data_IF_824302824804
#
_entry.id   IF_824302824804
#
_cell.length_a   1.000
_cell.length_b   1.000
_cell.length_c   1.000
_cell.angle_alpha   90.00
_cell.angle_beta   90.00
_cell.angle_gamma   90.00
#
_symmetry.space_group_name_H-M   'P 1'
#
loop_
_entity.id
_entity.type
_entity.pdbx_description
1 polymer ?
#
# COMPACT_ATOMS: atom_id res chain seq x y z
N UNK A 1 6.24 10.77 -13.87
CA UNK A 1 5.78 10.28 -12.79
C UNK A 1 3.95 9.70 -12.85
N UNK A 2 3.52 8.59 -12.29
CA UNK A 2 2.40 8.09 -12.39
C UNK A 2 1.90 8.30 -11.00
N UNK A 3 0.68 8.11 -10.77
CA UNK A 3 -0.02 8.02 -9.21
C UNK A 3 -1.13 7.13 -9.42
N UNK A 4 -1.42 6.36 -8.31
CA UNK A 4 -1.75 5.15 -8.17
C UNK A 4 -2.54 4.92 -6.51
N UNK A 5 -3.64 4.79 -6.52
CA UNK A 5 -4.41 4.16 -5.17
C UNK A 5 -4.13 2.61 -5.58
N UNK A 6 -3.12 1.75 -4.68
CA UNK A 6 -3.63 0.40 -4.40
C UNK A 6 -4.82 0.00 -3.24
N UNK A 7 -5.51 -1.22 -3.62
CA UNK A 7 -6.50 -1.55 -2.62
C UNK A 7 -5.89 -2.75 -2.07
N UNK A 8 -5.23 -2.94 -0.80
CA UNK A 8 -5.11 -4.68 0.08
C UNK A 8 -6.84 -4.92 -0.28
N UNK A 9 -6.69 -6.64 -0.33
CA UNK A 9 -8.06 -7.36 -0.25
C UNK A 9 -7.46 -8.34 0.09
N UNK A 10 -7.48 -9.05 1.58
CA UNK A 10 -6.93 -10.16 2.66
C UNK A 10 -8.30 -10.66 1.94
N UNK A 11 -7.61 -12.19 1.83
CA UNK A 11 -8.28 -13.35 1.42
C UNK A 11 -8.88 -13.87 2.44
N UNK A 12 -8.61 -13.82 3.78
CA UNK A 12 -9.05 -14.30 4.92
C UNK A 12 -9.38 -13.29 5.93
N UNK A 13 -9.48 -13.47 7.46
CA UNK A 13 -9.71 -13.01 8.33
C UNK A 13 -8.56 -13.58 9.59
N UNK A 14 -7.47 -14.71 9.25
CA UNK A 14 -7.30 -15.41 10.13
C UNK A 14 -6.35 -14.21 10.88
N UNK A 15 -5.69 -14.78 11.78
CA UNK A 15 -4.44 -13.83 12.25
C UNK A 15 -2.85 -14.08 11.79
N UNK A 16 -2.49 -13.13 11.38
CA UNK A 16 -0.95 -12.81 10.35
C UNK A 16 0.19 -12.74 11.47
N UNK A 17 0.30 -14.41 10.79
CA UNK A 17 1.92 -14.51 12.53
C UNK A 17 2.95 -13.50 12.13
N UNK A 18 3.24 -13.02 13.96
CA UNK A 18 4.40 -12.03 13.95
C UNK A 18 5.14 -11.60 12.98
N UNK A 19 6.12 -12.92 12.30
CA UNK A 19 6.92 -12.74 11.32
C UNK A 19 7.04 -12.13 10.32
N UNK A 20 5.81 -12.58 9.15
CA UNK A 20 5.23 -12.17 8.39
C UNK A 20 4.57 -10.53 8.43
N UNK A 21 4.12 -10.08 9.74
CA UNK A 21 3.79 -8.56 10.11
C UNK A 21 4.73 -7.84 10.17
N UNK A 22 6.15 -8.40 10.62
CA UNK A 22 7.08 -7.33 10.80
C UNK A 22 7.47 -7.33 8.85
N UNK A 23 7.90 -8.25 8.26
CA UNK A 23 8.14 -8.16 7.32
C UNK A 23 7.57 -7.33 6.06
N UNK A 24 5.93 -7.56 6.21
CA UNK A 24 5.44 -6.08 5.54
C UNK A 24 5.96 -5.07 6.36
N UNK A 25 5.64 -4.49 7.60
CA UNK A 25 5.58 -3.49 8.05
C UNK A 25 6.93 -2.58 7.53
N UNK A 26 8.14 -3.05 7.85
CA UNK A 26 9.51 -2.92 7.30
C UNK A 26 9.71 -3.17 5.56
N UNK A 27 8.94 -4.24 5.05
CA UNK A 27 8.93 -3.66 3.33
C UNK A 27 8.16 -2.21 2.80
N UNK A 28 7.11 -1.98 3.49
CA UNK A 28 6.23 -0.74 3.10
C UNK A 28 7.02 0.30 4.17
N UNK A 29 8.06 0.40 4.99
CA UNK A 29 8.63 1.37 5.22
C UNK A 29 9.14 1.95 4.58
N UNK A 30 10.38 0.78 3.90
CA UNK A 30 11.31 1.01 3.11
C UNK A 30 11.03 1.85 1.85
N UNK A 31 9.74 1.28 1.04
CA UNK A 31 8.99 1.74 0.13
C UNK A 31 8.07 3.10 0.36
N UNK A 32 8.06 3.72 1.36
CA UNK A 32 7.92 4.92 2.00
C UNK A 32 9.01 5.98 2.12
N UNK A 33 10.11 5.23 2.53
CA UNK A 33 11.40 5.94 2.81
C UNK A 33 12.19 6.29 1.19
N UNK A 34 11.81 5.17 0.33
CA UNK A 34 12.35 5.30 -1.26
C UNK A 34 11.00 6.77 -1.79
N UNK A 35 10.09 6.55 -1.24
CA UNK A 35 9.31 8.36 -1.75
C UNK A 35 8.26 7.28 -2.97
N UNK A 36 8.07 5.74 -3.08
CA UNK A 36 7.24 5.14 -3.80
C UNK A 36 5.82 5.04 -3.26
N UNK A 37 5.92 5.29 -1.53
CA UNK A 37 4.26 5.44 -1.16
C UNK A 37 4.44 6.50 -0.12
N UNK A 38 3.31 7.27 -0.74
CA UNK A 38 3.13 8.92 0.47
C UNK A 38 2.90 8.20 1.44
N UNK A 39 1.25 7.58 1.18
CA UNK A 39 0.43 7.06 2.39
C UNK A 39 -0.19 5.61 2.30
N UNK A 40 0.03 5.16 3.79
CA UNK A 40 -0.36 3.57 4.02
C UNK A 40 -1.53 4.11 5.10
N UNK A 41 -2.94 2.82 4.78
CA UNK A 41 -3.55 2.88 6.02
C UNK A 41 -4.34 1.34 5.98
N UNK A 42 -4.83 1.04 7.04
CA UNK A 42 -6.07 -0.20 6.88
C UNK A 42 -7.46 0.52 6.68
N UNK A 43 -8.06 -0.19 6.22
CA UNK A 43 -9.20 -0.18 6.22
C UNK A 43 -10.61 -0.56 7.48
N UNK A 44 -10.85 0.44 7.98
CA UNK A 44 -11.72 0.46 9.27
C UNK A 44 -12.39 -1.46 9.45
N UNK A 45 -12.65 -2.01 8.29
CA UNK A 45 -13.27 -3.20 8.46
C UNK A 45 -12.18 -4.14 8.47
N UNK A 46 -11.28 -4.23 8.62
CA UNK A 46 -10.08 -4.84 8.59
C UNK A 46 -9.95 -5.95 7.38
N UNK A 47 -10.21 -5.42 5.92
CA UNK A 47 -10.88 -6.15 5.05
C UNK A 47 -8.98 -5.73 4.14
N UNK A 48 -8.03 -5.64 4.54
CA UNK A 48 -7.08 -4.95 3.90
C UNK A 48 -6.49 -3.52 4.16
N UNK A 49 -5.08 -3.59 3.15
CA UNK A 49 -4.40 -1.81 3.06
C UNK A 49 -5.58 -0.97 1.87
N UNK A 50 -4.71 0.35 1.88
CA UNK A 50 -5.19 1.24 1.19
C UNK A 50 -3.74 1.93 1.03
N UNK A 51 -3.03 2.18 -0.04
CA UNK A 51 -1.91 2.64 -0.30
C UNK A 51 -2.08 4.08 -1.22
N UNK A 52 -1.18 4.85 -1.07
CA UNK A 52 -1.06 6.05 -2.66
C UNK A 52 0.63 5.71 -2.73
N UNK A 53 0.64 5.65 -4.00
CA UNK A 53 1.54 5.41 -4.45
C UNK A 53 2.19 6.30 -5.85
N UNK A 54 3.43 6.45 -5.70
CA UNK A 54 4.02 7.07 -7.40
C UNK A 54 5.09 5.96 -7.72
N UNK A 55 5.22 6.61 -9.29
CA UNK A 55 5.98 5.44 -10.35
C UNK A 55 6.29 5.90 -11.66
N UNK A 56 7.01 5.46 -12.00
CA UNK A 56 6.93 6.42 -13.27
C UNK A 56 6.10 4.87 -14.31
N UNK A 57 5.88 3.79 -13.78
CA UNK A 57 5.40 2.74 -14.80
C UNK A 57 4.03 2.00 -13.76
N UNK A 58 3.28 1.38 -14.46
CA UNK A 58 2.74 0.37 -13.91
C UNK A 58 3.09 -0.63 -13.40
N UNK A 59 4.11 -1.06 -14.28
CA UNK A 59 5.08 -2.40 -14.17
C UNK A 59 5.55 -2.21 -12.87
N UNK A 60 6.58 -0.84 -12.47
CA UNK A 60 7.03 -1.06 -11.15
C UNK A 60 5.81 -0.99 -9.96
N UNK A 61 4.45 -0.36 -9.87
CA UNK A 61 3.64 -0.99 -8.62
C UNK A 61 3.45 -2.15 -8.75
N UNK A 62 3.28 -3.24 -9.59
CA UNK A 62 3.24 -4.63 -10.04
C UNK A 62 3.95 -5.08 -9.48
N UNK A 63 5.56 -4.80 -9.90
CA UNK A 63 6.70 -5.60 -9.05
C UNK A 63 6.67 -5.53 -7.72
N UNK A 64 6.77 -4.16 -7.16
CA UNK A 64 6.46 -3.91 -5.41
C UNK A 64 5.83 -4.89 -4.91
N UNK A 65 4.44 -5.06 -5.63
CA UNK A 65 3.22 -5.69 -5.10
C UNK A 65 3.22 -7.52 -5.11
N UNK A 66 4.07 -7.78 -6.37
CA UNK A 66 4.83 -8.84 -6.50
C UNK A 66 5.31 -9.67 -5.42
N UNK A 67 6.33 -8.95 -5.10
CA UNK A 67 6.87 -9.19 -3.73
C UNK A 67 6.82 -8.41 -2.53
N UNK A 68 5.61 -7.98 -2.67
CA UNK A 68 5.16 -7.72 -1.07
C UNK A 68 5.08 -9.19 -0.20
N UNK A 69 5.60 -9.02 1.11
CA UNK A 69 5.38 -10.29 2.08
C UNK A 69 4.00 -10.87 1.97
N UNK A 70 2.74 -10.14 2.30
CA UNK A 70 1.51 -10.50 2.15
C UNK A 70 1.06 -11.32 0.87
N UNK A 71 1.64 -10.58 -0.24
CA UNK A 71 1.39 -11.70 -1.76
C UNK A 71 2.21 -12.75 -1.65
N UNK A 72 3.13 -12.92 -1.49
CA UNK A 72 4.07 -14.08 -1.23
C UNK A 72 3.43 -14.83 -0.88
N UNK A 73 2.81 -14.69 0.79
CA UNK A 73 2.72 -15.61 1.51
C UNK A 73 1.29 -16.26 0.94
N UNK A 74 0.47 -15.28 0.37
CA UNK A 74 -0.70 -15.55 -0.61
C UNK A 74 -1.73 -15.07 0.64
N UNK A 75 -1.45 -13.92 0.96
CA UNK A 75 -2.48 -13.70 2.34
C UNK A 75 -3.24 -12.46 1.84
N UNK A 76 -2.58 -11.62 0.58
CA UNK A 76 -3.21 -10.51 0.26
C UNK A 76 -3.32 -10.30 -1.30
N UNK A 77 -4.75 -10.02 -1.37
CA UNK A 77 -4.23 -9.13 -3.17
C UNK A 77 -4.37 -8.26 -3.43
N UNK A 78 -4.16 -7.27 -4.55
CA UNK A 78 -4.30 -5.98 -4.99
C UNK A 78 -5.15 -5.80 -6.48
N UNK A 79 -6.02 -4.56 -5.99
CA UNK A 79 -6.40 -4.08 -6.87
C UNK A 79 -5.62 -2.51 -7.26
N UNK A 80 -5.22 -1.98 -8.15
CA UNK A 80 -4.57 -1.06 -8.42
C UNK A 80 -4.89 -0.51 -9.68
N UNK A 81 -5.53 1.56 -8.72
CA UNK A 81 -5.90 2.29 -9.92
C UNK A 81 -5.24 3.19 -10.19
N UNK A 82 -4.95 3.83 -11.03
CA UNK A 82 -4.00 4.90 -11.98
C UNK A 82 -5.39 5.72 -11.63
N UNK A 83 -5.07 7.21 -11.19
CA UNK A 83 -5.37 8.33 -11.88
C UNK A 83 -4.65 9.60 -11.95
N UNK A 84 -4.72 10.72 -11.99
CA UNK A 84 -4.29 12.14 -12.24
C UNK A 84 -4.81 13.40 -11.04
N UNK A 85 -3.88 13.71 -10.02
CA UNK A 85 -4.11 14.31 -9.17
C UNK A 85 -4.04 15.86 -9.54
N UNK A 86 -4.92 16.43 -9.24
CA UNK A 86 -5.18 18.21 -9.80
C UNK A 86 -5.50 19.00 -8.83
N UNK A 87 -5.82 18.75 -7.34
CA UNK A 87 -6.09 19.91 -6.29
C UNK A 87 -5.22 18.97 -5.04
N UNK A 88 -4.55 20.28 -4.66
CA UNK A 88 -3.34 18.91 -3.49
C UNK A 88 -4.01 20.30 -2.19
N UNK A 89 -4.11 19.81 -0.98
CA UNK A 89 -4.22 20.13 0.21
C UNK A 89 -2.62 20.13 0.83
N UNK A 90 -2.15 20.91 1.17
CA UNK A 90 -1.44 20.88 2.19
C UNK A 90 -1.03 20.96 3.48
N UNK A 91 -2.58 20.66 3.89
CA UNK A 91 -2.83 20.28 5.64
C UNK A 91 -2.92 19.38 6.03
N UNK A 92 -2.10 17.79 5.82
CA UNK A 92 -2.74 16.29 6.06
C UNK A 92 -2.52 16.35 7.67
N UNK A 93 -1.52 16.75 8.06
CA UNK A 93 -1.04 16.70 9.52
C UNK A 93 -2.72 17.55 10.53
N UNK A 94 -3.01 18.34 9.72
CA UNK A 94 -4.36 18.83 10.40
C UNK A 94 -5.44 18.22 10.58
N UNK A 95 -5.89 17.32 9.19
CA UNK A 95 -6.88 16.42 9.01
C UNK A 95 -6.81 15.20 9.45
N UNK A 96 -5.22 14.69 9.75
CA UNK A 96 -5.20 13.46 10.80
C UNK A 96 -4.91 13.48 11.99
N UNK A 97 -4.74 14.37 12.46
CA UNK A 97 -4.24 14.21 13.84
C UNK A 97 -5.21 13.76 14.70
#
# INVERSE_FOLDING_TARGET
MRYFIVEGILKSKDEIDKDTMTKHMNYSQKAMDDGLILMSGLKKNMSGGIFIMKSDSIENIKEYLDNEPFKLEGIQDYKIIEFSPHYFNESPSEWFN
#
